data_IF_866429861624
#
_entry.id   IF_866429861624
#
_cell.length_a   1.000
_cell.length_b   1.000
_cell.length_c   1.000
_cell.angle_alpha   90.00
_cell.angle_beta   90.00
_cell.angle_gamma   90.00
#
_symmetry.space_group_name_H-M   'P 1'
#
loop_
_entity.id
_entity.type
_entity.pdbx_description
1 polymer ?
#
# COMPACT_ATOMS: atom_id res chain seq x y z
N UNK A 1 -26.20 8.21 1.50
CA UNK A 1 -25.62 8.40 1.07
C UNK A 1 -24.97 8.24 0.73
N UNK A 2 -25.15 9.02 0.82
CA UNK A 2 -24.64 8.34 0.01
C UNK A 2 -23.59 8.38 -0.14
N UNK A 3 -23.43 8.38 0.56
CA UNK A 3 -22.66 7.40 -0.13
C UNK A 3 -21.42 7.98 -0.88
N UNK A 4 -21.24 8.85 -0.59
CA UNK A 4 -21.07 8.93 -1.88
C UNK A 4 -18.96 8.63 -1.59
N UNK A 5 -18.94 8.65 -2.71
CA UNK A 5 -17.08 8.12 -3.27
C UNK A 5 -16.41 9.47 -2.37
N UNK A 6 -16.84 10.27 -1.99
CA UNK A 6 -15.62 11.39 -0.91
C UNK A 6 -15.41 9.98 0.17
N UNK A 7 -15.99 8.98 0.52
CA UNK A 7 -16.01 8.20 1.55
C UNK A 7 -15.16 7.55 1.89
N UNK A 8 -14.59 7.16 0.84
CA UNK A 8 -13.08 6.68 0.37
C UNK A 8 -11.77 7.48 0.86
N UNK A 9 -12.25 8.75 1.29
CA UNK A 9 -11.65 9.55 1.56
C UNK A 9 -11.29 9.11 3.22
N UNK A 10 -10.25 8.74 4.15
CA UNK A 10 -10.67 8.94 5.60
C UNK A 10 -10.24 10.39 5.83
N UNK A 11 -11.19 10.54 6.89
CA UNK A 11 -11.15 11.34 7.54
C UNK A 11 -10.26 10.79 8.75
N UNK A 12 -9.39 12.17 9.50
CA UNK A 12 -8.61 11.57 10.42
C UNK A 12 -8.90 11.25 11.84
N UNK A 13 -8.95 10.01 11.96
CA UNK A 13 -9.35 9.44 13.13
C UNK A 13 -8.94 9.62 14.64
N UNK A 14 -9.57 9.68 15.54
CA UNK A 14 -9.96 10.56 16.84
C UNK A 14 -9.79 9.17 18.02
N UNK A 15 -9.81 7.95 17.78
CA UNK A 15 -9.74 6.94 18.47
C UNK A 15 -9.58 5.56 18.03
N UNK A 16 -9.12 4.68 19.09
CA UNK A 16 -8.81 3.29 18.41
C UNK A 16 -9.54 2.91 17.78
N UNK A 17 -11.30 2.76 17.33
CA UNK A 17 -12.53 2.12 17.15
C UNK A 17 -12.24 2.64 15.78
N UNK A 18 -12.12 4.08 15.55
CA UNK A 18 -11.74 4.48 14.19
C UNK A 18 -10.54 4.15 13.02
N UNK A 19 -9.34 4.09 13.91
CA UNK A 19 -8.03 4.17 12.95
C UNK A 19 -8.47 2.35 12.85
N UNK A 20 -9.20 1.60 13.60
CA UNK A 20 -9.51 -0.06 13.22
C UNK A 20 -10.19 -0.08 12.01
N UNK A 21 -11.24 0.73 12.07
CA UNK A 21 -11.82 0.56 10.93
C UNK A 21 -11.42 1.59 9.63
N UNK A 22 -10.63 2.46 10.04
CA UNK A 22 -9.90 2.65 8.44
C UNK A 22 -8.92 1.47 7.96
N UNK A 23 -8.07 1.16 8.93
CA UNK A 23 -6.93 -0.03 8.78
C UNK A 23 -7.88 -1.06 8.00
N UNK A 24 -8.69 -1.60 8.35
CA UNK A 24 -9.44 -2.33 7.32
C UNK A 24 -10.13 -1.67 5.95
N UNK A 25 -10.61 -0.25 6.03
CA UNK A 25 -10.70 0.14 4.60
C UNK A 25 -9.54 0.01 3.39
N UNK A 26 -8.28 0.48 4.49
CA UNK A 26 -7.22 0.48 3.57
C UNK A 26 -6.39 -1.46 3.08
N UNK A 27 -7.17 -1.54 4.16
CA UNK A 27 -6.69 -3.37 3.62
C UNK A 27 -7.54 -3.75 2.79
N UNK A 28 -8.85 -3.36 2.72
CA UNK A 28 -9.48 -3.64 1.25
C UNK A 28 -9.16 -3.52 0.02
N UNK A 29 -8.70 -1.99 0.24
CA UNK A 29 -8.51 -1.44 -1.18
C UNK A 29 -6.85 -2.39 -1.87
N UNK A 30 -5.86 -2.39 -0.83
CA UNK A 30 -4.93 -3.02 -1.40
C UNK A 30 -4.60 -4.30 -1.36
N UNK A 31 -5.32 -5.08 -0.84
CA UNK A 31 -5.19 -6.41 -0.89
C UNK A 31 -6.60 -7.23 -1.56
N UNK A 32 -7.98 -6.60 -1.44
CA UNK A 32 -8.83 -7.05 -2.51
C UNK A 32 -8.78 -6.31 -3.28
N UNK A 33 -8.62 -5.25 -4.31
CA UNK A 33 -8.90 -4.85 -5.40
C UNK A 33 -8.41 -5.79 -6.68
N UNK A 34 -9.47 -5.69 -7.20
CA UNK A 34 -8.82 -7.37 -8.05
C UNK A 34 -7.52 -6.71 -8.73
N UNK A 35 -6.69 -7.74 -9.24
CA UNK A 35 -5.82 -7.30 -9.71
C UNK A 35 -5.66 -6.92 -10.90
N UNK A 36 -6.22 -7.15 -11.46
CA UNK A 36 -6.44 -6.33 -12.91
C UNK A 36 -6.75 -4.99 -13.00
N UNK A 37 -6.61 -4.50 -11.76
CA UNK A 37 -7.29 -2.67 -11.30
C UNK A 37 -5.87 -2.60 -10.75
N UNK A 38 -5.25 -3.37 -10.18
CA UNK A 38 -3.84 -2.60 -10.03
C UNK A 38 -3.24 -1.90 -10.83
N UNK A 39 -1.93 -1.37 -10.04
CA UNK A 39 -1.21 -0.39 -11.26
C UNK A 39 -0.32 -1.43 -11.84
N UNK A 40 0.24 -1.67 -12.95
CA UNK A 40 0.99 -2.07 -13.86
C UNK A 40 2.57 -1.58 -13.14
N UNK A 41 3.79 -2.60 -12.99
CA UNK A 41 4.64 -2.00 -13.14
C UNK A 41 5.48 -0.68 -14.88
N UNK A 42 5.45 0.19 -14.35
CA UNK A 42 6.04 0.85 -15.65
C UNK A 42 6.72 1.96 -15.25
N UNK A 43 7.55 2.15 -16.09
CA UNK A 43 8.86 2.88 -16.02
C UNK A 43 9.00 4.16 -15.31
N UNK A 44 7.65 5.17 -15.75
CA UNK A 44 7.97 6.39 -14.72
C UNK A 44 6.75 6.42 -13.75
N UNK A 45 6.11 5.43 -13.33
CA UNK A 45 4.73 5.71 -12.51
C UNK A 45 3.48 6.43 -12.43
N UNK A 46 3.64 7.16 -13.28
CA UNK A 46 3.02 8.54 -13.87
C UNK A 46 1.26 8.30 -13.59
N UNK A 47 0.96 7.12 -13.35
CA UNK A 47 -0.71 6.53 -13.18
C UNK A 47 -0.97 7.14 -11.50
N UNK A 48 0.31 6.51 -10.83
CA UNK A 48 0.21 6.84 -8.89
C UNK A 48 0.32 8.23 -8.45
N UNK A 49 -0.84 8.25 -8.03
CA UNK A 49 -0.84 9.83 -7.54
C UNK A 49 0.66 10.08 -6.24
N UNK A 50 1.12 11.38 -6.96
CA UNK A 50 1.92 11.84 -5.89
C UNK A 50 1.61 12.29 -4.45
N UNK A 51 0.89 11.46 -3.37
CA UNK A 51 0.48 11.68 -2.34
C UNK A 51 1.29 11.01 -1.64
N UNK A 52 1.05 10.96 0.42
CA UNK A 52 1.20 10.21 0.83
C UNK A 52 -0.09 9.37 1.06
N UNK A 53 0.72 7.47 1.34
CA UNK A 53 -0.14 6.75 1.30
C UNK A 53 0.57 5.56 1.52
N UNK A 54 -0.66 4.29 1.89
CA UNK A 54 0.17 3.34 1.89
C UNK A 54 -0.44 2.17 0.84
N UNK A 55 1.02 1.50 0.07
CA UNK A 55 0.67 0.53 -0.92
C UNK A 55 0.97 -0.74 -0.54
N UNK A 56 1.21 -1.53 -1.55
CA UNK A 56 0.74 -3.15 -1.69
C UNK A 56 1.95 -3.41 -2.68
N UNK A 57 2.94 -4.68 -2.73
CA UNK A 57 3.24 -4.95 -3.63
C UNK A 57 2.70 -6.00 -4.08
N UNK A 58 1.79 -6.76 -4.99
CA UNK A 58 1.01 -7.96 -4.94
C UNK A 58 1.49 -8.73 -5.99
N UNK A 59 1.39 -10.23 -6.00
CA UNK A 59 1.78 -10.77 -7.06
C UNK A 59 0.10 -11.24 -7.59
N UNK A 60 -0.27 -11.65 -8.89
CA UNK A 60 -1.19 -12.24 -9.60
C UNK A 60 -1.86 -13.40 -8.46
N UNK A 61 -0.87 -14.41 -8.00
CA UNK A 61 -1.49 -15.67 -7.63
C UNK A 61 -0.91 -16.05 -6.20
N UNK A 62 -0.25 -15.23 -5.63
CA UNK A 62 0.81 -15.19 -4.27
C UNK A 62 0.43 -13.70 -3.65
N UNK A 63 -0.38 -13.07 -3.92
CA UNK A 63 -0.92 -12.20 -2.87
C UNK A 63 -0.10 -10.93 -2.36
N UNK A 64 -0.63 -10.62 -1.26
CA UNK A 64 0.38 -9.36 -0.83
C UNK A 64 2.08 -10.34 -1.16
N UNK A 65 3.14 -9.26 -1.09
CA UNK A 65 4.43 -9.44 -0.93
C UNK A 65 4.99 -8.74 0.00
N UNK A 66 4.80 -7.32 -0.30
CA UNK A 66 5.30 -6.18 1.12
C UNK A 66 4.18 -5.29 0.92
N UNK A 67 4.20 -4.73 2.26
CA UNK A 67 3.29 -3.52 2.34
C UNK A 67 4.17 -2.45 2.85
N UNK A 68 3.88 -1.01 2.59
CA UNK A 68 4.74 0.00 3.07
C UNK A 68 3.67 1.31 2.93
N UNK A 69 4.59 2.54 3.61
CA UNK A 69 4.13 3.79 3.97
C UNK A 69 4.84 4.73 3.02
N UNK A 70 4.38 5.88 2.98
CA UNK A 70 5.68 7.28 2.07
C UNK A 70 4.75 8.16 2.13
N UNK A 71 5.61 9.14 2.02
CA UNK A 71 5.12 10.75 1.90
C UNK A 71 4.69 10.63 0.60
N UNK A 72 5.56 10.17 -0.14
CA UNK A 72 4.94 10.07 -2.00
C UNK A 72 4.64 8.69 -2.65
N UNK A 73 3.53 8.41 -2.66
CA UNK A 73 3.27 6.96 -3.64
C UNK A 73 4.41 7.32 -4.99
N UNK A 74 3.87 7.97 -5.62
CA UNK A 74 4.69 7.99 -7.21
C UNK A 74 6.05 7.68 -6.83
N UNK A 75 6.40 9.00 -5.97
CA UNK A 75 8.42 9.32 -5.37
C UNK A 75 8.71 8.03 -5.48
N UNK A 76 8.07 7.20 -4.22
CA UNK A 76 8.31 5.68 -3.64
C UNK A 76 8.76 4.36 -4.52
N UNK A 77 8.38 5.11 -5.82
CA UNK A 77 8.66 3.48 -6.99
C UNK A 77 9.52 4.20 -8.04
N UNK A 78 9.63 5.14 -7.95
CA UNK A 78 10.57 5.93 -9.35
C UNK A 78 11.56 5.79 -9.40
N UNK A 79 12.89 5.60 -8.03
CA UNK A 79 13.80 5.26 -8.29
C UNK A 79 13.85 3.18 -8.07
N UNK A 80 12.83 2.67 -7.93
CA UNK A 80 13.08 1.17 -7.65
C UNK A 80 12.92 1.02 -6.44
N UNK A 81 11.93 0.07 -6.15
CA UNK A 81 12.10 -0.42 -5.01
C UNK A 81 12.40 -2.03 -4.76
N UNK A 82 12.86 -2.45 -3.36
CA UNK A 82 13.75 -3.59 -2.74
C UNK A 82 12.49 -4.62 -3.14
N UNK A 83 11.07 -4.75 -2.69
CA UNK A 83 10.30 -5.87 -3.27
C UNK A 83 10.44 -6.10 -4.95
N UNK A 84 10.83 -5.48 -5.63
CA UNK A 84 10.92 -5.59 -6.97
C UNK A 84 11.89 -6.07 -7.19
N UNK A 85 13.19 -6.04 -6.50
CA UNK A 85 14.08 -7.12 -6.68
C UNK A 85 14.33 -8.54 -6.34
N UNK A 86 13.62 -8.52 -4.94
CA UNK A 86 13.41 -9.59 -4.69
C UNK A 86 12.36 -10.17 -5.59
N UNK A 87 11.57 -9.83 -5.89
CA UNK A 87 10.62 -10.78 -6.66
C UNK A 87 11.05 -10.96 -7.68
N UNK A 88 12.23 -10.30 -8.54
CA UNK A 88 13.15 -10.74 -9.59
C UNK A 88 13.85 -12.23 -9.39
N UNK A 89 14.78 -11.78 -8.15
CA UNK A 89 14.91 -13.00 -7.46
C UNK A 89 14.37 -14.64 -7.23
N UNK A 90 12.81 -13.97 -7.20
CA UNK A 90 11.81 -15.32 -6.55
C UNK A 90 11.40 -15.93 -8.15
N UNK A 91 12.15 -15.24 -9.60
CA UNK A 91 11.68 -15.80 -10.38
C UNK A 91 10.23 -15.04 -10.77
N UNK A 92 9.63 -14.34 -10.29
CA UNK A 92 7.91 -13.41 -10.82
C UNK A 92 8.62 -13.04 -12.36
N UNK A 93 7.30 -13.09 -12.68
CA UNK A 93 7.15 -12.48 -14.08
C UNK A 93 7.41 -10.82 -13.65
N UNK A 94 7.39 -10.08 -14.40
CA UNK A 94 7.07 -8.47 -14.02
C UNK A 94 5.55 -8.48 -13.96
N UNK A 95 5.23 -9.31 -15.03
CA UNK A 95 3.71 -8.98 -15.24
C UNK A 95 2.73 -9.53 -14.56
N UNK A 96 3.49 -9.86 -13.70
CA UNK A 96 2.29 -10.95 -12.46
C UNK A 96 2.25 -10.16 -11.06
N UNK A 97 2.80 -9.43 -11.32
CA UNK A 97 3.80 -8.32 -10.12
C UNK A 97 2.89 -6.76 -10.20
N UNK A 98 2.18 -6.60 -9.44
CA UNK A 98 1.42 -5.02 -9.60
C UNK A 98 1.20 -4.55 -8.09
N UNK A 99 1.12 -2.67 -8.29
CA UNK A 99 0.64 -1.72 -7.13
C UNK A 99 -0.34 -1.64 -6.57
N UNK A 100 -1.25 -2.06 -5.62
CA UNK A 100 -1.97 -1.37 -5.35
C UNK A 100 -1.69 0.25 -4.22
N UNK A 101 -2.60 0.84 -4.56
CA UNK A 101 -2.49 2.19 -3.46
C UNK A 101 -3.36 2.67 -2.89
N UNK A 102 -3.17 3.17 -1.80
CA UNK A 102 -4.62 4.36 -1.21
C UNK A 102 -3.79 5.48 -0.78
N UNK A 103 -4.26 6.39 -1.29
CA UNK A 103 -4.29 7.53 -0.17
C UNK A 103 -4.46 8.00 0.74
N UNK A 104 -3.51 8.58 1.77
CA UNK A 104 -3.68 8.96 3.32
C UNK A 104 -3.95 10.31 3.72
N UNK A 105 -4.86 11.09 3.60
CA UNK A 105 -4.85 12.69 3.58
C UNK A 105 -4.37 13.40 4.50
N UNK A 106 -4.31 12.63 5.77
CA UNK A 106 -3.14 13.18 6.88
C UNK A 106 -1.78 12.78 7.05
N UNK A 107 -1.32 13.26 5.91
CA UNK A 107 0.01 13.27 5.90
C UNK A 107 0.54 13.98 6.83
N UNK A 108 -0.31 15.07 7.35
CA UNK A 108 0.92 15.99 8.41
C UNK A 108 0.85 15.19 9.93
N UNK A 109 0.28 14.43 9.97
CA UNK A 109 0.13 13.19 10.98
C UNK A 109 0.91 11.96 10.88
N UNK A 110 2.47 11.97 10.44
CA UNK A 110 2.92 10.91 10.45
C UNK A 110 2.93 9.58 11.57
N UNK A 111 2.43 9.89 13.04
CA UNK A 111 2.51 8.46 13.53
C UNK A 111 1.09 8.14 13.44
N UNK A 112 0.00 9.06 12.72
CA UNK A 112 -1.00 8.25 12.81
C UNK A 112 -0.70 7.03 11.77
N UNK A 113 0.22 7.51 10.58
CA UNK A 113 0.37 6.57 9.66
C UNK A 113 0.88 5.67 9.50
N UNK A 114 2.24 5.95 10.54
CA UNK A 114 2.93 4.55 11.05
C UNK A 114 1.99 3.61 12.19
N UNK A 115 0.89 4.09 12.61
CA UNK A 115 0.42 3.16 13.62
C UNK A 115 -0.79 2.36 12.62
N UNK A 116 -1.28 2.94 11.55
CA UNK A 116 -2.27 2.08 10.46
C UNK A 116 -1.46 1.38 9.59
N UNK A 117 -0.53 1.42 9.18
CA UNK A 117 0.62 0.96 8.47
C UNK A 117 1.39 -0.91 9.49
N UNK A 118 1.27 -0.35 10.98
CA UNK A 118 1.40 -1.49 11.83
C UNK A 118 0.51 -2.25 12.44
N UNK A 119 -0.86 -1.66 12.39
CA UNK A 119 -2.63 -2.39 12.03
C UNK A 119 -2.05 -3.17 11.26
N UNK A 120 -2.25 -2.81 10.18
CA UNK A 120 -1.81 -3.74 8.43
C UNK A 120 -0.99 -4.59 8.54
N UNK A 121 0.03 -4.35 8.42
CA UNK A 121 1.22 -5.48 8.90
C UNK A 121 0.72 -6.80 10.07
N UNK A 122 0.44 -6.46 11.01
CA UNK A 122 0.16 -7.37 12.03
C UNK A 122 -1.08 -8.40 11.39
N UNK A 123 -1.87 -7.73 10.66
CA UNK A 123 -2.92 -9.03 10.27
C UNK A 123 -2.21 -9.33 9.11
N UNK A 124 -1.06 -8.78 8.02
CA UNK A 124 -1.21 -9.66 6.94
C UNK A 124 0.32 -10.47 6.81
N UNK A 125 1.10 -9.82 7.53
CA UNK A 125 2.62 -10.56 7.54
C UNK A 125 3.29 -10.77 6.54
N UNK A 126 2.75 -9.58 5.16
CA UNK A 126 3.88 -10.27 4.02
C UNK A 126 5.01 -10.22 3.78
N UNK A 127 5.28 -11.28 2.62
CA UNK A 127 6.80 -12.28 3.11
C UNK A 127 8.04 -11.49 2.75
N UNK A 128 7.83 -10.21 2.34
CA UNK A 128 8.58 -9.64 1.93
C UNK A 128 9.23 -8.47 3.01
N UNK A 129 7.78 -8.68 3.95
CA UNK A 129 7.95 -7.63 5.87
C UNK A 129 8.65 -8.03 5.54
N UNK A 130 9.11 -9.31 6.24
CA UNK A 130 9.31 -9.84 6.97
C UNK A 130 10.98 -9.87 6.63
N UNK A 131 11.77 -10.28 5.71
CA UNK A 131 12.99 -10.57 4.90
C UNK A 131 13.18 -9.03 4.77
N UNK A 132 12.71 -7.93 4.01
CA UNK A 132 13.18 -6.97 4.01
C UNK A 132 13.26 -6.04 5.44
N UNK A 133 14.64 -5.44 5.91
CA UNK A 133 14.26 -4.52 7.24
C UNK A 133 13.32 -3.36 6.96
N UNK A 134 13.29 -3.12 7.90
CA UNK A 134 11.98 -1.78 7.96
C UNK A 134 12.55 -0.51 7.73
N UNK A 135 12.07 -0.15 6.99
CA UNK A 135 12.26 1.30 6.19
C UNK A 135 11.81 2.30 7.05
N UNK A 136 12.59 3.44 7.88
CA UNK A 136 12.56 4.63 8.48
C UNK A 136 12.12 5.60 7.77
#
# INVERSE_FOLDING_TARGET
MIGSTTDNLPSVPTNNSEIQNQAKSVLDAIAFTPFEQCQPLSRDFSDIPDFPGIYAVRHRSQGLLYIGKTKSLRGRFKGGHKAFLWAWLDQYNSEDVRLAVQTIPYWKNPALLLELEAIILRATEPPYNVQIPMES
#
